data_IF_759079619905
#
_entry.id   IF_759079619905
#
_cell.length_a   1.000
_cell.length_b   1.000
_cell.length_c   1.000
_cell.angle_alpha   90.00
_cell.angle_beta   90.00
_cell.angle_gamma   90.00
#
_symmetry.space_group_name_H-M   'P 1'
#
loop_
_entity.id
_entity.type
_entity.pdbx_description
1 polymer ?
#
# COMPACT_ATOMS: atom_id res chain seq x y z
N UNK A 1 13.76 -13.61 -40.15
CA UNK A 1 13.35 -13.58 -39.01
C UNK A 1 14.22 -12.71 -38.13
N UNK A 2 13.88 -11.41 -38.11
CA UNK A 2 15.16 -10.25 -37.40
C UNK A 2 15.06 -10.88 -35.99
N UNK A 3 15.77 -10.99 -35.74
CA UNK A 3 16.54 -11.61 -34.21
C UNK A 3 16.24 -10.41 -33.37
N UNK A 4 15.27 -9.88 -32.32
CA UNK A 4 15.31 -9.05 -31.35
C UNK A 4 16.08 -9.39 -30.34
N UNK A 5 17.70 -9.38 -30.42
CA UNK A 5 18.89 -9.10 -29.64
C UNK A 5 18.47 -8.60 -28.77
N UNK A 6 17.53 -7.24 -28.37
CA UNK A 6 17.81 -6.18 -27.20
C UNK A 6 16.71 -6.66 -26.23
N UNK A 7 15.77 -7.80 -26.90
CA UNK A 7 14.82 -8.58 -25.98
C UNK A 7 15.14 -9.23 -24.72
N UNK A 8 16.28 -10.22 -25.40
CA UNK A 8 17.02 -10.94 -24.09
C UNK A 8 17.71 -10.34 -23.23
N UNK A 9 18.24 -9.35 -23.05
CA UNK A 9 18.81 -8.31 -22.29
C UNK A 9 18.24 -7.65 -21.41
N UNK A 10 16.92 -8.05 -21.65
CA UNK A 10 16.00 -7.13 -20.37
C UNK A 10 14.60 -7.93 -19.75
N UNK A 11 14.96 -7.94 -18.23
CA UNK A 11 14.16 -8.47 -17.08
C UNK A 11 13.18 -7.07 -17.26
N UNK A 12 11.80 -8.22 -17.09
CA UNK A 12 10.58 -7.37 -16.83
C UNK A 12 10.66 -7.03 -15.24
N UNK A 13 10.63 -6.41 -14.42
CA UNK A 13 10.80 -6.12 -12.76
C UNK A 13 9.07 -5.62 -12.53
N UNK A 14 8.19 -6.73 -11.92
CA UNK A 14 6.72 -6.47 -11.04
C UNK A 14 6.79 -5.80 -10.03
N UNK A 15 6.60 -4.89 -9.40
CA UNK A 15 5.86 -4.58 -8.13
C UNK A 15 4.81 -5.18 -7.78
N UNK A 16 4.09 -5.57 -6.79
CA UNK A 16 2.92 -5.86 -6.18
C UNK A 16 2.99 -5.26 -4.54
N UNK A 17 2.57 -4.26 -4.25
CA UNK A 17 2.24 -3.62 -2.99
C UNK A 17 0.76 -3.33 -2.67
N UNK A 18 -0.05 -4.22 -1.41
CA UNK A 18 -1.34 -4.04 -0.88
C UNK A 18 -1.04 -3.41 0.46
N UNK A 19 -2.13 -2.28 0.60
CA UNK A 19 -2.29 -1.68 1.85
C UNK A 19 -3.57 -1.68 2.30
N UNK A 20 -3.53 -1.87 3.58
CA UNK A 20 -5.13 -1.34 3.89
C UNK A 20 -5.44 0.52 3.93
N UNK A 21 -6.50 0.98 3.31
CA UNK A 21 -7.45 2.15 3.80
C UNK A 21 -7.48 2.56 5.38
N UNK A 22 -7.32 1.41 5.96
CA UNK A 22 -7.91 1.84 7.44
C UNK A 22 -9.14 2.48 7.80
N UNK A 23 -9.66 2.43 6.60
CA UNK A 23 -10.84 3.18 6.27
C UNK A 23 -12.46 2.25 6.18
N UNK A 24 -13.32 2.25 6.20
CA UNK A 24 -14.33 1.70 5.79
C UNK A 24 -15.47 2.48 4.79
N UNK A 25 -16.83 1.88 4.22
CA UNK A 25 -17.70 2.09 3.65
C UNK A 25 -18.91 2.75 4.64
N UNK A 26 -18.89 4.42 4.69
CA UNK A 26 -19.66 5.06 5.53
C UNK A 26 -21.46 4.53 4.99
N UNK A 27 -22.70 4.30 6.14
CA UNK A 27 -24.13 4.10 5.90
C UNK A 27 -24.62 5.27 6.14
N UNK A 28 -25.61 5.81 5.19
CA UNK A 28 -26.17 6.68 5.77
C UNK A 28 -27.58 6.50 6.92
N UNK A 29 -27.81 7.00 7.59
CA UNK A 29 -28.68 6.82 8.65
C UNK A 29 -27.98 6.36 9.79
N UNK A 30 -26.96 5.34 9.61
CA UNK A 30 -26.44 4.89 11.02
C UNK A 30 -25.38 5.70 11.24
N UNK A 31 -24.21 5.94 10.64
CA UNK A 31 -22.86 6.64 10.49
C UNK A 31 -22.91 8.25 10.13
N UNK A 32 -24.10 8.59 9.57
CA UNK A 32 -24.34 10.20 9.26
C UNK A 32 -26.08 10.26 9.40
N UNK A 33 -26.45 10.79 9.62
CA UNK A 33 -27.88 12.06 8.97
C UNK A 33 -27.34 13.33 8.67
N UNK A 34 -28.75 14.07 7.95
CA UNK A 34 -28.40 15.25 7.38
C UNK A 34 -28.25 16.24 8.67
N UNK A 35 -29.13 16.10 9.73
CA UNK A 35 -28.59 16.89 11.03
C UNK A 35 -27.77 16.78 12.05
N UNK A 36 -27.09 15.81 11.97
CA UNK A 36 -26.17 15.31 12.39
C UNK A 36 -24.66 14.86 11.60
N UNK A 37 -23.77 15.59 10.89
CA UNK A 37 -22.35 14.90 10.45
C UNK A 37 -21.54 15.00 11.21
N UNK A 38 -20.59 13.54 10.80
CA UNK A 38 -19.66 13.46 11.22
C UNK A 38 -18.59 14.49 10.92
N UNK A 39 -17.34 15.12 11.75
CA UNK A 39 -16.46 16.08 11.32
C UNK A 39 -15.87 15.40 9.77
N UNK A 40 -15.16 16.39 8.98
CA UNK A 40 -14.56 15.28 7.83
C UNK A 40 -13.76 14.56 7.97
N UNK A 41 -12.91 14.84 8.93
CA UNK A 41 -11.44 13.80 8.86
C UNK A 41 -12.04 12.50 9.56
N UNK A 42 -13.02 12.21 10.03
CA UNK A 42 -13.82 10.79 10.32
C UNK A 42 -14.51 11.01 9.01
N UNK A 43 -15.25 11.18 8.06
CA UNK A 43 -16.12 10.99 7.40
C UNK A 43 -16.30 11.75 6.20
N UNK A 44 -15.04 10.95 4.83
CA UNK A 44 -15.33 12.12 3.65
C UNK A 44 -15.31 11.29 2.52
N UNK A 45 -16.42 11.83 1.21
CA UNK A 45 -16.63 10.96 0.15
C UNK A 45 -17.18 9.78 0.41
N UNK A 46 -18.00 9.41 1.73
CA UNK A 46 -18.63 8.03 1.61
C UNK A 46 -18.07 7.03 2.40
N UNK A 47 -16.59 7.60 2.94
CA UNK A 47 -15.62 6.86 3.86
C UNK A 47 -15.83 6.98 5.25
N UNK A 48 -15.62 6.20 5.69
CA UNK A 48 -15.25 6.29 7.02
C UNK A 48 -13.82 6.17 7.72
N UNK A 49 -13.10 7.27 8.61
CA UNK A 49 -11.37 6.86 8.63
C UNK A 49 -11.72 6.02 10.32
N UNK A 50 -10.87 5.08 10.06
CA UNK A 50 -11.08 4.33 11.83
C UNK A 50 -9.76 4.70 12.66
N UNK A 51 -9.18 5.72 12.02
CA UNK A 51 -7.86 6.37 12.59
C UNK A 51 -7.75 7.03 11.58
N UNK A 52 -6.32 8.04 12.42
CA UNK A 52 -6.22 9.12 11.56
C UNK A 52 -4.85 8.83 9.94
N UNK A 53 -5.51 8.99 9.02
CA UNK A 53 -5.36 8.65 7.56
C UNK A 53 -3.78 9.01 7.69
N UNK A 54 -2.69 10.14 8.27
CA UNK A 54 -1.40 9.72 8.52
C UNK A 54 -0.46 8.45 8.74
N UNK A 55 -1.09 7.52 9.41
CA UNK A 55 -0.85 6.26 9.63
C UNK A 55 -0.23 5.47 8.55
N UNK A 56 -1.37 5.52 7.42
CA UNK A 56 -0.69 4.79 6.35
C UNK A 56 0.59 5.75 5.18
N UNK A 57 1.13 6.64 5.82
CA UNK A 57 2.05 7.93 5.32
C UNK A 57 3.25 6.88 4.62
N UNK A 58 3.51 6.47 5.43
CA UNK A 58 5.12 5.52 5.59
C UNK A 58 5.03 4.56 4.49
N UNK A 59 3.75 3.41 4.27
CA UNK A 59 3.86 2.71 3.30
C UNK A 59 3.56 3.79 2.01
N UNK A 60 3.25 4.37 1.66
CA UNK A 60 2.98 4.93 0.52
C UNK A 60 4.22 5.59 -0.16
N UNK A 61 4.85 6.15 0.78
CA UNK A 61 5.98 6.53 1.09
C UNK A 61 7.29 5.38 0.31
N UNK A 62 7.30 4.18 1.00
CA UNK A 62 8.03 2.82 0.49
C UNK A 62 7.83 2.58 -0.89
N UNK A 63 6.24 2.38 -1.41
CA UNK A 63 5.96 2.65 -2.24
C UNK A 63 6.40 3.09 -3.44
N UNK A 64 5.84 4.26 -3.20
CA UNK A 64 6.99 5.23 -4.00
C UNK A 64 8.25 4.73 -4.35
N UNK A 65 9.22 4.89 -2.96
CA UNK A 65 10.55 4.39 -3.13
C UNK A 65 10.68 3.51 -4.44
N UNK A 66 9.65 2.36 -3.99
CA UNK A 66 10.15 1.24 -5.10
C UNK A 66 9.95 1.73 -6.24
N UNK A 67 8.81 2.26 -6.84
CA UNK A 67 8.87 3.42 -8.19
C UNK A 67 9.66 4.26 -8.36
N UNK A 68 10.42 4.68 -7.79
CA UNK A 68 11.38 5.59 -8.07
C UNK A 68 12.84 4.67 -8.68
N UNK A 69 13.16 4.00 -7.36
CA UNK A 69 13.76 2.58 -8.04
C UNK A 69 13.91 1.87 -8.99
N UNK A 70 12.71 1.51 -9.56
CA UNK A 70 12.28 1.12 -11.33
C UNK A 70 12.43 1.92 -11.88
N UNK A 71 12.25 2.90 -11.87
CA UNK A 71 12.16 4.10 -13.19
C UNK A 71 13.41 4.38 -13.24
N UNK A 72 14.48 4.64 -12.19
CA UNK A 72 16.20 5.30 -12.30
C UNK A 72 16.78 3.88 -13.78
N UNK A 73 16.39 2.71 -13.24
CA UNK A 73 17.68 1.67 -14.02
C UNK A 73 16.67 1.15 -15.63
N UNK A 74 15.20 1.67 -15.36
CA UNK A 74 14.49 1.14 -16.45
C UNK A 74 12.94 2.11 -17.10
N UNK A 75 12.33 1.09 -18.25
CA UNK A 75 11.48 2.26 -18.94
C UNK A 75 10.38 1.06 -18.57
N UNK A 76 8.59 1.92 -18.27
CA UNK A 76 7.66 1.44 -17.58
C UNK A 76 7.56 0.12 -19.12
N UNK A 77 6.82 -0.93 -18.91
CA UNK A 77 6.22 -1.89 -19.21
C UNK A 77 5.90 -2.82 -18.98
N UNK A 78 4.57 -3.45 -19.56
CA UNK A 78 3.39 -4.71 -19.02
C UNK A 78 3.33 -4.47 -17.23
N UNK A 79 2.72 -3.27 -16.71
CA UNK A 79 2.74 -2.98 -15.31
C UNK A 79 3.66 -3.13 -14.67
N UNK A 80 4.90 -3.17 -14.68
CA UNK A 80 5.88 -3.23 -14.44
C UNK A 80 7.64 -2.32 -15.04
N UNK A 81 8.79 -2.78 -14.91
CA UNK A 81 9.44 -1.57 -15.91
C UNK A 81 10.53 -2.67 -16.56
N UNK A 82 10.83 -2.94 -17.12
CA UNK A 82 11.57 -3.42 -18.81
C UNK A 82 13.49 -3.05 -18.16
N UNK A 83 14.26 -3.53 -17.64
CA UNK A 83 15.17 -3.32 -16.82
C UNK A 83 16.51 -4.16 -17.27
N UNK A 84 17.75 -3.12 -18.22
CA UNK A 84 18.81 -4.17 -18.26
C UNK A 84 19.07 -5.04 -17.45
N UNK A 85 19.69 -6.14 -17.76
CA UNK A 85 20.31 -7.63 -16.99
C UNK A 85 20.88 -7.32 -16.06
N UNK A 86 22.03 -6.68 -16.04
CA UNK A 86 23.09 -5.96 -15.50
C UNK A 86 22.61 -5.18 -14.09
N UNK A 87 21.83 -4.14 -14.57
CA UNK A 87 21.26 -3.55 -13.39
C UNK A 87 19.98 -3.86 -12.75
N UNK A 88 19.22 -5.46 -12.98
CA UNK A 88 18.65 -5.88 -12.46
C UNK A 88 18.85 -6.94 -10.33
N UNK A 89 19.91 -7.47 -10.96
CA UNK A 89 20.44 -7.90 -9.89
C UNK A 89 20.28 -6.74 -8.39
N UNK A 90 20.95 -5.29 -8.82
CA UNK A 90 21.15 -4.17 -7.91
C UNK A 90 19.91 -3.79 -7.23
N UNK A 91 19.44 -3.70 -8.62
CA UNK A 91 17.14 -3.43 -8.13
C UNK A 91 16.78 -4.18 -6.99
N UNK A 92 16.45 -5.54 -7.36
CA UNK A 92 16.54 -7.00 -6.49
C UNK A 92 16.77 -6.85 -5.00
N UNK A 93 18.12 -6.24 -4.99
CA UNK A 93 18.68 -6.20 -3.66
C UNK A 93 17.55 -4.89 -3.17
N UNK A 94 17.55 -3.82 -3.60
CA UNK A 94 17.20 -2.71 -3.50
C UNK A 94 15.66 -2.50 -3.39
N UNK A 95 15.23 -3.47 -3.88
CA UNK A 95 13.73 -3.88 -3.69
C UNK A 95 13.16 -4.67 -2.52
N UNK A 96 13.65 -5.68 -1.71
CA UNK A 96 13.90 -7.04 -1.01
C UNK A 96 14.20 -5.52 0.28
N UNK A 97 15.29 -5.02 0.30
CA UNK A 97 15.24 -3.87 1.43
C UNK A 97 14.08 -3.01 1.53
N UNK A 98 13.41 -2.53 0.64
CA UNK A 98 12.07 -1.87 1.04
C UNK A 98 10.73 -2.54 1.20
N UNK A 99 10.84 -3.96 0.77
CA UNK A 99 10.19 -4.79 1.05
C UNK A 99 10.15 -5.31 2.54
N UNK A 100 11.54 -5.17 2.64
CA UNK A 100 11.75 -5.55 4.48
C UNK A 100 10.91 -4.34 5.36
N UNK A 101 11.59 -3.52 4.90
CA UNK A 101 11.04 -2.53 5.81
C UNK A 101 9.13 -2.14 5.57
N UNK A 102 8.99 -2.53 5.02
CA UNK A 102 7.36 -2.68 4.08
C UNK A 102 6.78 -3.43 5.31
N UNK A 103 7.29 -4.35 5.64
CA UNK A 103 7.02 -5.46 6.18
C UNK A 103 7.08 -5.29 7.70
N UNK A 104 8.39 -4.34 8.28
CA UNK A 104 8.22 -4.85 9.84
C UNK A 104 7.06 -3.06 10.04
N UNK A 105 7.27 -2.14 9.09
CA UNK A 105 6.02 -1.05 9.16
C UNK A 105 4.68 -1.64 9.25
N UNK A 106 4.68 -2.82 8.55
CA UNK A 106 2.91 -3.81 8.58
C UNK A 106 3.13 -4.28 10.20
N UNK A 107 4.26 -4.97 10.56
CA UNK A 107 4.23 -5.21 12.13
C UNK A 107 4.33 -4.80 13.02
N UNK A 108 4.14 -3.22 13.04
CA UNK A 108 4.36 -2.37 13.95
C UNK A 108 3.35 -1.75 13.70
N UNK A 109 2.60 -1.97 12.69
CA UNK A 109 1.30 -0.78 12.50
C UNK A 109 0.41 -1.88 13.55
N UNK A 110 0.26 -3.54 12.94
CA UNK A 110 -0.33 -4.31 13.72
C UNK A 110 -0.32 -4.45 14.98
N UNK A 111 0.97 -4.32 15.69
CA UNK A 111 1.28 -3.84 17.31
C UNK A 111 0.42 -2.85 17.74
N UNK A 112 0.66 -1.24 17.27
CA UNK A 112 0.26 -0.23 17.73
C UNK A 112 -1.46 0.26 17.12
N UNK A 113 -1.71 -0.72 16.48
CA UNK A 113 -3.11 -0.63 16.05
C UNK A 113 -4.57 0.24 16.88
N UNK A 114 -4.27 -0.47 18.02
CA UNK A 114 -5.48 -0.65 19.24
C UNK A 114 -4.78 1.05 19.86
N UNK A 115 -3.63 1.17 19.72
CA UNK A 115 -3.00 2.78 20.69
C UNK A 115 -4.12 3.70 19.59
N UNK A 116 -3.84 3.46 18.08
CA UNK A 116 -4.40 4.80 17.07
C UNK A 116 -5.92 4.50 17.15
N UNK A 117 -6.00 3.48 17.23
CA UNK A 117 -7.59 4.10 17.62
C UNK A 117 -8.42 4.26 19.07
N UNK A 118 -7.52 3.94 19.67
CA UNK A 118 -8.19 5.04 21.18
C UNK A 118 -7.15 6.77 21.24
N UNK A 119 -6.27 6.46 20.55
CA UNK A 119 -6.28 7.97 20.29
C UNK A 119 -7.00 8.89 19.52
N UNK A 120 -7.81 8.57 18.64
CA UNK A 120 -8.57 8.87 17.32
C UNK A 120 -10.25 8.74 18.07
N UNK A 121 -10.12 8.04 18.84
CA UNK A 121 -11.86 7.97 19.61
C UNK A 121 -11.35 8.86 20.80
N UNK A 122 -10.96 9.06 21.74
CA UNK A 122 -9.88 10.24 22.52
C UNK A 122 -10.08 11.79 21.82
N UNK A 123 -9.88 11.92 20.31
CA UNK A 123 -10.20 13.04 19.73
C UNK A 123 -11.32 13.19 19.82
N UNK A 124 -12.23 11.89 19.24
CA UNK A 124 -13.37 12.18 18.43
C UNK A 124 -14.62 11.90 19.47
N UNK A 125 -14.70 12.19 21.13
CA UNK A 125 -15.73 11.09 21.64
C UNK A 125 -17.04 11.27 21.28
N UNK A 126 -17.88 12.06 20.64
CA UNK A 126 -19.05 12.29 20.43
C UNK A 126 -19.28 11.26 19.43
N UNK A 127 -18.15 10.84 18.45
CA UNK A 127 -18.27 9.59 16.95
C UNK A 127 -17.55 8.35 17.60
N UNK A 128 -17.49 7.34 18.91
CA UNK A 128 -16.94 6.47 19.08
C UNK A 128 -17.81 5.02 18.49
N UNK A 129 -18.93 5.36 18.61
CA UNK A 129 -20.37 4.14 17.55
C UNK A 129 -19.25 4.34 16.43
N UNK A 130 -19.16 5.48 15.37
CA UNK A 130 -18.52 5.71 14.01
C UNK A 130 -18.08 4.70 13.89
N UNK A 131 -16.67 5.17 14.23
CA UNK A 131 -15.73 4.76 14.38
C UNK A 131 -15.13 3.75 15.09
N UNK A 132 -16.09 3.16 15.95
CA UNK A 132 -15.63 1.62 16.46
C UNK A 132 -16.10 0.31 15.53
N UNK A 133 -17.50 0.97 14.55
CA UNK A 133 -18.49 -0.41 14.24
C UNK A 133 -17.27 -0.73 12.85
N UNK A 134 -17.47 -2.31 12.69
CA UNK A 134 -16.96 -3.11 11.55
C UNK A 134 -15.30 -2.72 11.39
N UNK A 135 -14.78 -2.44 12.63
CA UNK A 135 -13.17 -2.10 12.53
C UNK A 135 -12.57 -3.29 12.51
N UNK A 136 -11.40 -3.53 11.92
CA UNK A 136 -10.77 -4.18 11.59
C UNK A 136 -9.92 -4.85 12.72
N UNK A 137 -9.92 -6.11 13.27
CA UNK A 137 -8.77 -6.52 14.44
C UNK A 137 -7.39 -6.38 14.00
N UNK A 138 -6.32 -6.09 14.37
CA UNK A 138 -4.88 -6.12 14.10
C UNK A 138 -4.41 -6.76 13.02
N UNK A 139 -4.75 -8.86 13.34
CA UNK A 139 -4.60 -9.84 12.39
C UNK A 139 -5.26 -9.06 11.22
N UNK A 140 -6.48 -9.04 10.52
CA UNK A 140 -6.82 -8.95 9.65
C UNK A 140 -6.13 -7.18 8.79
N UNK A 141 -5.83 -6.47 9.92
CA UNK A 141 -5.25 -5.14 9.31
C UNK A 141 -3.73 -5.73 8.68
N UNK A 142 -3.00 -6.62 9.51
CA UNK A 142 -1.69 -6.81 9.08
C UNK A 142 -1.59 -7.77 7.28
N UNK A 143 -2.66 -8.58 7.75
CA UNK A 143 -2.95 -9.29 6.20
C UNK A 143 -2.88 -8.70 5.09
N UNK A 144 -3.20 -6.83 5.29
CA UNK A 144 -3.64 -6.38 4.11
C UNK A 144 -2.75 -5.73 3.63
N UNK A 145 -1.51 -5.90 4.02
CA UNK A 145 -0.08 -5.27 4.22
C UNK A 145 1.00 -6.01 3.58
N UNK A 146 0.84 -6.55 1.82
CA UNK A 146 2.19 -7.14 1.70
C UNK A 146 2.86 -6.44 0.72
N UNK A 147 4.31 -6.41 -0.02
CA UNK A 147 5.30 -6.09 -1.03
C UNK A 147 5.90 -7.44 -1.40
N UNK A 148 5.39 -7.39 -2.63
CA UNK A 148 6.06 -8.79 -3.13
C UNK A 148 6.53 -7.66 -4.55
N UNK A 149 8.22 -8.12 -5.16
CA UNK A 149 8.75 -8.05 -6.41
C UNK A 149 8.62 -9.15 -7.09
N UNK A 150 8.61 -9.47 -8.78
CA UNK A 150 9.36 -10.61 -8.95
C UNK A 150 9.87 -9.83 -10.28
N UNK A 151 11.29 -10.45 -10.64
CA UNK A 151 11.64 -10.90 -12.01
C UNK A 151 11.52 -11.80 -12.80
N UNK A 152 10.84 -11.09 -14.67
CA UNK A 152 10.85 -12.16 -15.61
C UNK A 152 11.93 -11.64 -16.22
N UNK A 153 12.56 -13.19 -16.72
CA UNK A 153 13.21 -12.92 -18.31
C UNK A 153 12.44 -13.08 -19.22
N UNK A 154 12.33 -12.12 -19.96
CA UNK A 154 11.77 -12.18 -21.61
C UNK A 154 12.24 -12.93 -22.24
N UNK A 155 11.43 -13.52 -23.30
CA UNK A 155 11.72 -14.66 -24.21
C UNK A 155 11.65 -14.28 -25.29
N UNK A 156 11.28 -14.11 -26.86
CA UNK A 156 11.09 -13.77 -27.74
C UNK A 156 9.88 -15.44 -28.07
N UNK A 157 8.76 -15.35 -28.54
CA UNK A 157 7.62 -16.01 -29.16
C UNK A 157 8.60 -16.72 -29.92
N UNK A 158 8.99 -17.95 -30.27
CA UNK A 158 9.73 -18.78 -31.09
C UNK A 158 9.41 -19.13 -32.20
#
# INVERSE_FOLDING_TARGET
MSNIQALDDLILVQVDVTASSLAGRAQRGIDYKAENMPPKDILSGGVRHFCDPAVNRIFNTLRKQAEVECARVGISLLKGHAVPRQAAKALDEKLRDIGAKYRTAADELATKINGYYAEWEAKHPEWISVLSRDRPDPASIRAKYEFRHVLYRMRPVT
#
